data_IF_089804869558
#
_entry.id   IF_089804869558
#
_cell.length_a   1.000
_cell.length_b   1.000
_cell.length_c   1.000
_cell.angle_alpha   90.00
_cell.angle_beta   90.00
_cell.angle_gamma   90.00
#
_symmetry.space_group_name_H-M   'P 1'
#
loop_
_entity.id
_entity.type
_entity.pdbx_description
1 polymer ?
#
# COMPACT_ATOMS: atom_id res chain seq x y z
N UNK A 1 23.48 -18.36 62.42
CA UNK A 1 22.85 -19.07 61.30
C UNK A 1 21.77 -19.46 60.78
N UNK A 2 21.91 -18.60 59.53
CA UNK A 2 21.85 -19.27 58.23
C UNK A 2 20.13 -19.34 57.87
N UNK A 3 19.42 -17.71 57.35
CA UNK A 3 18.31 -18.37 56.49
C UNK A 3 18.08 -19.23 55.30
N UNK A 4 17.42 -20.15 55.51
CA UNK A 4 17.84 -20.98 54.29
C UNK A 4 16.71 -20.66 52.96
N UNK A 5 17.72 -20.33 52.05
CA UNK A 5 16.91 -19.80 50.35
C UNK A 5 15.74 -21.12 49.64
N UNK A 6 14.73 -20.84 50.09
CA UNK A 6 14.33 -22.11 49.34
C UNK A 6 14.39 -21.80 47.51
N UNK A 7 14.91 -23.13 47.07
CA UNK A 7 15.19 -23.09 45.98
C UNK A 7 13.71 -23.16 44.87
N UNK A 8 13.93 -22.04 44.46
CA UNK A 8 13.05 -21.71 42.88
C UNK A 8 13.03 -22.97 41.91
N UNK A 9 12.24 -24.02 42.09
CA UNK A 9 12.16 -24.68 41.23
C UNK A 9 12.58 -24.09 39.63
N UNK A 10 13.31 -24.17 38.86
CA UNK A 10 13.11 -24.10 37.52
C UNK A 10 12.00 -24.95 36.68
N UNK A 11 11.33 -24.23 36.40
CA UNK A 11 10.13 -25.11 35.48
C UNK A 11 10.42 -25.34 34.14
N UNK A 12 11.06 -26.64 34.03
CA UNK A 12 11.35 -27.10 32.65
C UNK A 12 10.36 -27.21 31.81
N UNK A 13 10.90 -25.97 30.74
CA UNK A 13 10.09 -25.84 29.51
C UNK A 13 9.40 -27.68 28.98
N UNK A 14 8.18 -27.45 29.09
CA UNK A 14 7.25 -29.14 28.79
C UNK A 14 7.78 -29.49 27.38
N UNK A 15 8.34 -30.17 27.34
CA UNK A 15 8.53 -30.73 25.53
C UNK A 15 7.07 -30.56 25.13
N UNK A 16 7.04 -30.11 23.75
CA UNK A 16 5.64 -30.12 22.98
C UNK A 16 4.94 -31.54 22.81
N UNK A 17 3.99 -31.96 23.20
CA UNK A 17 3.33 -33.04 23.12
C UNK A 17 3.59 -33.90 21.30
N UNK A 18 2.79 -35.04 21.28
CA UNK A 18 2.69 -35.17 20.30
C UNK A 18 1.60 -34.42 19.15
N UNK A 19 0.53 -34.23 19.92
CA UNK A 19 -0.35 -33.58 19.73
C UNK A 19 -0.31 -31.62 19.58
N UNK A 20 0.55 -31.22 20.40
CA UNK A 20 0.94 -29.96 20.27
C UNK A 20 1.80 -29.77 18.69
N UNK A 21 2.60 -30.86 18.41
CA UNK A 21 3.64 -30.70 17.32
C UNK A 21 2.51 -31.24 16.35
N UNK A 22 1.96 -32.02 16.17
CA UNK A 22 0.98 -31.99 15.37
C UNK A 22 0.27 -31.00 14.54
N UNK A 23 -0.77 -30.16 15.88
CA UNK A 23 -1.12 -29.04 15.98
C UNK A 23 -0.44 -27.82 15.39
N UNK A 24 0.92 -27.54 15.55
CA UNK A 24 1.74 -26.64 15.31
C UNK A 24 2.00 -26.98 13.74
N UNK A 25 2.40 -28.04 13.46
CA UNK A 25 2.85 -28.49 11.85
C UNK A 25 1.69 -28.45 10.98
N UNK A 26 0.46 -28.69 11.25
CA UNK A 26 -0.57 -28.39 10.59
C UNK A 26 -0.34 -26.51 10.20
N UNK A 27 -0.80 -25.77 11.40
CA UNK A 27 -1.18 -24.69 11.44
C UNK A 27 0.05 -23.83 10.86
N UNK A 28 1.18 -23.90 10.80
CA UNK A 28 2.13 -23.67 10.22
C UNK A 28 2.40 -24.13 8.67
N UNK A 29 2.12 -25.50 8.56
CA UNK A 29 2.29 -26.11 7.32
C UNK A 29 1.37 -26.30 6.19
N UNK A 30 -0.12 -25.77 6.52
CA UNK A 30 -1.00 -26.10 5.57
C UNK A 30 -0.99 -24.33 5.13
N UNK A 31 -0.70 -23.45 5.80
CA UNK A 31 -0.22 -21.70 5.15
C UNK A 31 0.42 -21.78 4.37
N UNK A 32 2.06 -22.67 4.98
CA UNK A 32 2.89 -22.49 4.07
C UNK A 32 3.21 -23.10 3.03
N UNK A 33 2.58 -24.23 2.83
CA UNK A 33 2.33 -25.03 1.79
C UNK A 33 1.33 -24.27 0.76
N UNK A 34 0.02 -24.00 0.67
CA UNK A 34 -0.74 -22.91 0.31
C UNK A 34 -0.16 -22.21 -0.29
N UNK A 35 0.61 -21.13 0.23
CA UNK A 35 1.79 -20.65 -0.18
C UNK A 35 2.60 -20.56 -1.40
N UNK A 36 3.75 -21.53 -0.74
CA UNK A 36 4.36 -22.50 -2.13
C UNK A 36 3.99 -22.44 -3.16
N UNK A 37 2.92 -23.11 -2.80
CA UNK A 37 2.07 -23.55 -4.30
C UNK A 37 1.32 -22.33 -4.72
N UNK A 38 0.62 -21.54 -4.65
CA UNK A 38 -0.19 -20.69 -5.61
C UNK A 38 0.68 -19.45 -5.59
N UNK A 39 1.95 -19.28 -4.83
CA UNK A 39 2.53 -17.78 -4.89
C UNK A 39 4.19 -18.34 -5.72
N UNK A 40 4.74 -19.00 -5.20
CA UNK A 40 6.08 -19.23 -5.73
C UNK A 40 6.46 -20.20 -6.16
N UNK A 41 5.49 -21.20 -6.42
CA UNK A 41 5.47 -22.11 -7.82
C UNK A 41 5.45 -20.76 -9.16
N UNK A 42 3.95 -20.49 -9.24
CA UNK A 42 3.63 -19.68 -10.44
C UNK A 42 4.58 -18.42 -10.61
N UNK A 43 5.10 -17.97 -9.40
CA UNK A 43 6.73 -16.61 -9.85
C UNK A 43 7.89 -16.88 -9.94
N UNK A 44 7.89 -18.69 -9.57
CA UNK A 44 9.18 -19.31 -10.30
C UNK A 44 9.01 -19.55 -11.65
N UNK A 45 7.41 -19.69 -11.92
CA UNK A 45 7.37 -20.15 -13.61
C UNK A 45 7.06 -19.07 -14.52
N UNK A 46 7.03 -17.40 -14.01
CA UNK A 46 6.84 -16.66 -14.28
C UNK A 46 8.36 -16.32 -14.73
N UNK A 47 9.14 -16.26 -14.03
CA UNK A 47 10.34 -16.39 -13.99
C UNK A 47 11.57 -17.20 -15.23
N UNK A 48 11.09 -18.61 -15.23
CA UNK A 48 11.52 -19.38 -16.14
C UNK A 48 10.51 -18.91 -17.28
N UNK A 49 9.34 -18.16 -17.72
CA UNK A 49 8.82 -18.20 -18.96
C UNK A 49 9.38 -17.68 -19.72
N UNK A 50 10.28 -16.07 -18.70
CA UNK A 50 10.54 -14.82 -19.42
C UNK A 50 11.64 -14.87 -20.25
N UNK A 51 12.73 -16.33 -20.19
CA UNK A 51 12.89 -16.60 -20.92
C UNK A 51 12.66 -17.79 -22.46
N UNK A 52 11.85 -17.21 -22.61
CA UNK A 52 11.41 -18.45 -23.92
C UNK A 52 10.19 -17.00 -24.20
N UNK A 53 9.84 -17.52 -25.73
CA UNK A 53 8.74 -17.31 -26.56
C UNK A 53 7.49 -17.66 -26.36
N UNK A 54 6.66 -17.06 -25.77
CA UNK A 54 5.45 -17.77 -25.71
C UNK A 54 4.18 -16.79 -25.54
N UNK A 55 3.26 -16.83 -25.84
CA UNK A 55 1.83 -15.87 -26.38
C UNK A 55 0.83 -16.49 -25.26
N UNK A 56 1.40 -16.76 -24.31
CA UNK A 56 0.16 -17.42 -22.39
C UNK A 56 -1.34 -18.11 -23.34
N UNK A 57 -1.50 -18.48 -24.75
CA UNK A 57 -2.53 -19.17 -24.78
C UNK A 57 -2.22 -20.63 -25.50
N UNK A 58 -1.13 -21.43 -26.29
CA UNK A 58 -1.49 -22.92 -25.80
C UNK A 58 0.51 -22.58 -25.31
N UNK A 59 0.14 -23.90 -24.51
CA UNK A 59 1.56 -24.52 -24.48
C UNK A 59 2.42 -25.22 -24.93
N UNK A 60 2.22 -25.73 -26.25
CA UNK A 60 3.57 -26.23 -27.48
C UNK A 60 3.54 -25.18 -27.83
N UNK A 61 3.51 -23.94 -27.86
CA UNK A 61 4.35 -22.78 -28.77
C UNK A 61 5.78 -21.95 -27.88
N UNK A 62 5.60 -22.32 -26.34
CA UNK A 62 6.82 -22.14 -25.70
C UNK A 62 8.04 -22.61 -26.66
N UNK A 63 9.16 -21.84 -27.20
CA UNK A 63 9.95 -21.69 -27.19
C UNK A 63 11.08 -20.88 -26.93
N UNK A 64 12.33 -21.48 -26.91
CA UNK A 64 13.78 -21.28 -25.90
C UNK A 64 14.06 -20.27 -26.74
N UNK A 65 13.83 -18.50 -26.06
CA UNK A 65 14.58 -17.31 -26.32
C UNK A 65 15.85 -16.83 -25.97
N UNK A 66 16.37 -17.53 -24.76
CA UNK A 66 17.35 -17.64 -23.91
C UNK A 66 17.28 -15.33 -23.28
N UNK A 67 17.90 -14.78 -23.96
CA UNK A 67 18.17 -13.62 -23.39
C UNK A 67 17.15 -12.40 -23.93
N UNK A 68 17.11 -13.37 -25.03
CA UNK A 68 16.33 -12.26 -26.38
C UNK A 68 15.20 -11.16 -26.30
N UNK A 69 14.40 -11.54 -24.88
CA UNK A 69 13.35 -11.19 -24.53
C UNK A 69 13.79 -9.55 -23.73
N UNK A 70 14.58 -10.12 -23.04
CA UNK A 70 15.58 -8.88 -21.85
C UNK A 70 16.39 -7.85 -22.46
N UNK A 71 16.66 -8.48 -23.94
CA UNK A 71 17.28 -7.30 -24.79
C UNK A 71 16.30 -6.50 -26.34
N UNK A 72 15.35 -7.18 -26.27
CA UNK A 72 14.09 -6.35 -26.42
C UNK A 72 13.84 -5.22 -26.47
N UNK A 73 13.17 -5.80 -25.20
CA UNK A 73 12.69 -4.44 -23.94
C UNK A 73 13.34 -3.52 -23.77
N UNK A 74 14.93 -3.42 -23.92
CA UNK A 74 16.05 -2.67 -23.63
C UNK A 74 16.00 -1.71 -24.89
N UNK A 75 15.97 -2.61 -26.37
CA UNK A 75 16.78 -1.65 -27.49
C UNK A 75 15.63 -1.77 -28.66
N UNK A 76 14.63 -2.16 -28.44
CA UNK A 76 13.53 -2.27 -29.66
C UNK A 76 12.28 -1.72 -29.07
N UNK A 77 11.79 -1.64 -27.80
CA UNK A 77 10.37 -1.08 -26.89
C UNK A 77 10.89 0.04 -26.40
N UNK A 78 10.19 1.62 -27.30
CA UNK A 78 10.62 2.93 -27.03
C UNK A 78 9.09 2.77 -25.63
N UNK A 79 8.23 2.36 -25.71
CA UNK A 79 7.25 2.18 -24.78
C UNK A 79 7.77 1.85 -23.35
N UNK A 80 9.04 1.01 -23.29
CA UNK A 80 9.40 0.37 -21.60
C UNK A 80 9.83 1.55 -21.11
N UNK A 81 10.58 2.91 -21.63
CA UNK A 81 11.34 3.57 -20.76
C UNK A 81 9.78 4.49 -20.51
N UNK A 82 8.63 5.25 -21.58
CA UNK A 82 7.82 5.94 -21.27
C UNK A 82 6.73 5.56 -19.89
N UNK A 83 6.97 4.04 -19.83
CA UNK A 83 6.50 3.13 -18.72
C UNK A 83 6.92 2.95 -16.98
N UNK A 84 8.09 2.93 -17.41
CA UNK A 84 9.46 3.43 -16.48
C UNK A 84 8.92 4.79 -15.70
N UNK A 85 8.75 5.45 -16.44
CA UNK A 85 9.34 7.23 -16.27
C UNK A 85 8.09 7.75 -15.59
N UNK A 86 6.70 6.97 -15.91
CA UNK A 86 5.66 7.04 -15.55
C UNK A 86 5.28 6.51 -14.10
N UNK A 87 5.48 5.26 -14.18
CA UNK A 87 5.77 4.13 -12.09
C UNK A 87 7.00 5.35 -11.89
N UNK A 88 7.50 6.10 -12.05
CA UNK A 88 8.85 6.61 -11.38
C UNK A 88 7.71 7.54 -11.04
N UNK A 89 7.21 8.40 -11.71
CA UNK A 89 6.05 9.48 -11.47
C UNK A 89 5.26 9.02 -10.15
N UNK A 90 4.19 7.83 -10.23
CA UNK A 90 3.23 7.24 -9.70
C UNK A 90 4.17 6.42 -8.18
N UNK A 91 5.33 6.38 -8.32
CA UNK A 91 6.41 6.30 -6.67
C UNK A 91 6.36 7.55 -6.09
N UNK A 92 7.03 8.69 -7.28
CA UNK A 92 7.39 9.85 -5.88
C UNK A 92 6.30 10.09 -5.22
N UNK A 93 5.11 10.28 -6.20
CA UNK A 93 3.87 10.90 -5.36
C UNK A 93 3.45 10.47 -4.50
N UNK A 94 3.22 8.96 -4.53
CA UNK A 94 2.76 8.09 -3.32
C UNK A 94 3.42 7.70 -2.51
N UNK A 95 4.93 8.68 -2.34
CA UNK A 95 5.88 8.16 -1.64
C UNK A 95 5.41 9.58 -0.60
N UNK A 96 5.54 10.58 -1.23
CA UNK A 96 6.10 12.31 -0.93
C UNK A 96 4.79 12.94 -0.97
N UNK A 97 3.68 12.51 -1.01
CA UNK A 97 2.57 13.18 -1.55
C UNK A 97 1.64 12.86 -0.70
N UNK A 98 1.05 11.29 -1.13
CA UNK A 98 -0.37 10.41 -0.82
C UNK A 98 0.12 9.89 0.81
N UNK A 99 1.36 9.32 0.63
CA UNK A 99 1.76 8.52 2.41
C UNK A 99 1.60 9.68 3.01
N UNK A 100 2.25 10.74 3.37
CA UNK A 100 2.28 11.81 4.22
C UNK A 100 1.32 12.26 4.54
N UNK A 101 0.74 12.42 3.64
CA UNK A 101 -1.12 12.98 3.89
C UNK A 101 -1.84 11.61 4.66
N UNK A 102 -1.60 10.38 4.50
CA UNK A 102 -2.07 9.48 5.53
C UNK A 102 -2.15 9.25 6.73
N UNK A 103 -0.28 9.15 6.76
CA UNK A 103 0.03 9.32 8.08
C UNK A 103 -0.22 10.87 8.82
N UNK A 104 -0.41 11.72 7.94
CA UNK A 104 -0.93 13.40 8.85
C UNK A 104 -2.37 12.83 9.17
N UNK A 105 -3.17 12.57 8.22
CA UNK A 105 -4.80 12.07 8.57
C UNK A 105 -5.02 11.63 9.95
N UNK A 106 -4.42 10.32 9.69
CA UNK A 106 -4.18 9.11 10.79
C UNK A 106 -3.65 9.81 12.44
N UNK A 107 -2.62 10.33 12.20
CA UNK A 107 -2.32 11.08 13.59
C UNK A 107 -3.00 12.20 14.04
N UNK A 108 -3.94 13.03 13.35
CA UNK A 108 -4.57 13.83 13.66
C UNK A 108 -6.03 13.08 14.27
N UNK A 109 -6.50 12.12 13.33
CA UNK A 109 -7.69 11.58 14.15
C UNK A 109 -7.63 10.53 15.40
N UNK A 110 -6.36 10.14 15.34
CA UNK A 110 -5.65 9.44 16.40
C UNK A 110 -5.71 10.43 18.08
N UNK A 111 -5.76 11.73 18.00
CA UNK A 111 -6.06 12.87 18.56
C UNK A 111 -7.54 12.68 19.32
N UNK A 112 -8.57 11.89 19.26
CA UNK A 112 -10.08 11.99 19.33
C UNK A 112 -10.77 13.53 19.19
N UNK A 113 -9.94 14.44 17.67
CA UNK A 113 -10.72 15.59 17.42
C UNK A 113 -12.43 15.68 17.71
N UNK A 114 -12.63 16.04 17.93
CA UNK A 114 -14.00 16.91 17.50
C UNK A 114 -14.87 16.29 16.24
N UNK A 115 -15.79 14.78 16.41
CA UNK A 115 -15.55 14.39 15.10
C UNK A 115 -15.06 13.26 14.13
N UNK A 116 -14.15 12.53 14.96
CA UNK A 116 -13.03 11.82 14.68
C UNK A 116 -13.70 10.43 14.05
N UNK A 117 -15.25 9.74 14.92
CA UNK A 117 -15.67 8.84 14.10
C UNK A 117 -16.37 9.16 12.71
N UNK A 118 -16.53 10.40 12.10
CA UNK A 118 -17.23 10.83 10.77
C UNK A 118 -15.68 10.83 9.98
N UNK A 119 -15.14 11.63 10.40
CA UNK A 119 -13.81 11.65 9.59
C UNK A 119 -13.43 9.88 9.16
N UNK A 120 -13.14 9.57 10.54
CA UNK A 120 -12.57 7.76 10.03
C UNK A 120 -13.70 7.25 8.95
N UNK A 121 -15.03 7.35 8.76
CA UNK A 121 -15.53 7.17 8.35
C UNK A 121 -15.91 7.04 6.73
N UNK A 122 -15.64 8.87 6.46
CA UNK A 122 -15.25 9.23 4.96
C UNK A 122 -14.01 8.99 4.66
N UNK A 123 -13.20 8.75 5.24
CA UNK A 123 -11.64 8.33 4.88
C UNK A 123 -11.53 6.95 4.20
N UNK A 124 -12.55 6.09 4.69
CA UNK A 124 -12.77 4.52 4.77
C UNK A 124 -13.21 4.37 3.38
N UNK A 125 -14.84 5.06 3.16
CA UNK A 125 -15.53 4.97 2.39
C UNK A 125 -14.32 4.73 0.49
N UNK A 126 -13.71 4.60 0.32
CA UNK A 126 -13.17 5.26 -1.11
C UNK A 126 -12.19 3.26 -0.73
N UNK A 127 -11.42 3.04 0.37
CA UNK A 127 -10.58 1.99 0.65
C UNK A 127 -11.47 0.63 -0.06
N UNK A 128 -13.30 0.81 0.32
CA UNK A 128 -13.90 -0.19 0.10
C UNK A 128 -14.40 -0.79 -1.41
N UNK A 129 -14.34 0.99 -2.45
CA UNK A 129 -14.42 1.02 -3.52
C UNK A 129 -13.30 -0.24 -4.30
N UNK A 130 -13.52 -1.09 -5.13
CA UNK A 130 -12.40 -1.44 -6.31
C UNK A 130 -12.03 -0.09 -7.28
N UNK A 131 -10.39 -0.41 -7.58
CA UNK A 131 -10.17 0.58 -8.43
C UNK A 131 -10.85 0.42 -9.83
N UNK A 132 -11.55 -0.31 -10.33
CA UNK A 132 -12.04 -0.29 -11.56
C UNK A 132 -13.51 0.90 -11.20
N UNK A 133 -14.01 0.51 -10.49
CA UNK A 133 -15.15 1.81 -9.77
C UNK A 133 -14.88 2.76 -9.60
N UNK A 134 -13.64 3.48 -8.93
CA UNK A 134 -13.56 4.41 -8.70
C UNK A 134 -13.16 4.93 -10.01
N UNK A 135 -12.46 4.57 -10.96
CA UNK A 135 -12.01 5.17 -12.36
C UNK A 135 -13.26 5.32 -12.83
N UNK A 136 -14.45 4.36 -13.18
CA UNK A 136 -15.95 4.88 -13.33
C UNK A 136 -16.22 6.03 -13.06
N UNK A 137 -16.16 5.96 -11.82
CA UNK A 137 -16.56 7.39 -11.15
C UNK A 137 -16.23 8.40 -11.76
N UNK A 138 -15.05 8.29 -11.40
CA UNK A 138 -14.30 10.29 -11.87
C UNK A 138 -14.16 10.07 -13.07
N UNK A 139 -14.71 9.26 -14.41
CA UNK A 139 -15.17 9.25 -15.48
C UNK A 139 -16.04 9.83 -15.69
N UNK A 140 -17.18 9.37 -15.09
CA UNK A 140 -17.79 10.21 -14.97
C UNK A 140 -18.20 12.13 -14.25
N UNK A 141 -17.60 11.92 -13.24
CA UNK A 141 -17.14 13.44 -12.45
C UNK A 141 -16.60 13.85 -13.42
N UNK A 142 -15.54 13.75 -14.37
CA UNK A 142 -15.11 14.81 -14.91
C UNK A 142 -14.91 14.54 -16.50
N UNK A 143 -16.13 13.99 -17.05
CA UNK A 143 -16.12 13.83 -18.39
C UNK A 143 -16.57 15.31 -19.04
N UNK A 144 -16.88 15.38 -20.26
CA UNK A 144 -17.33 16.73 -20.40
C UNK A 144 -18.42 17.55 -19.99
N UNK A 145 -19.07 16.65 -19.48
CA UNK A 145 -20.65 17.14 -18.52
C UNK A 145 -20.97 16.94 -17.64
N UNK A 146 -20.02 16.40 -16.95
CA UNK A 146 -19.18 16.23 -15.52
C UNK A 146 -19.20 17.36 -14.59
N UNK A 147 -19.67 16.71 -13.31
CA UNK A 147 -19.69 18.17 -12.20
C UNK A 147 -18.37 18.43 -12.04
N UNK A 148 -17.66 18.08 -12.51
CA UNK A 148 -16.29 18.83 -12.02
C UNK A 148 -16.26 19.93 -13.06
N UNK A 149 -16.61 19.80 -14.62
CA UNK A 149 -16.78 20.82 -15.50
C UNK A 149 -17.48 21.64 -15.30
N UNK A 150 -18.51 21.51 -14.91
CA UNK A 150 -19.89 22.38 -14.09
C UNK A 150 -19.36 23.31 -13.26
N UNK A 151 -18.90 23.20 -12.48
CA UNK A 151 -18.28 23.61 -11.25
C UNK A 151 -17.01 24.60 -11.29
N UNK A 152 -16.28 24.18 -12.56
CA UNK A 152 -15.63 24.98 -13.28
C UNK A 152 -16.11 26.05 -13.97
N UNK A 153 -17.19 26.25 -14.12
CA UNK A 153 -18.10 26.66 -15.35
C UNK A 153 -17.82 26.84 -16.67
N UNK A 154 -17.59 25.41 -16.67
CA UNK A 154 -17.64 24.96 -18.15
C UNK A 154 -19.05 23.79 -18.54
N UNK A 155 -20.19 24.59 -18.63
CA UNK A 155 -21.27 23.37 -18.65
C UNK A 155 -21.32 22.93 -19.63
N UNK A 156 -20.88 23.48 -20.92
CA UNK A 156 -21.02 22.97 -22.08
C UNK A 156 -20.14 21.84 -22.39
N UNK A 157 -20.07 20.92 -23.30
CA UNK A 157 -19.43 20.29 -24.32
C UNK A 157 -18.34 20.89 -24.96
N UNK A 158 -18.40 22.08 -25.54
CA UNK A 158 -17.60 22.87 -26.94
C UNK A 158 -16.49 23.16 -25.65
N UNK A 159 -16.68 23.54 -24.82
CA UNK A 159 -15.54 24.81 -23.67
C UNK A 159 -15.21 23.55 -22.41
N UNK A 160 -15.40 22.26 -22.38
CA UNK A 160 -14.99 21.66 -21.61
C UNK A 160 -13.50 21.28 -21.87
N UNK A 161 -12.55 21.15 -20.78
CA UNK A 161 -11.18 20.80 -20.33
C UNK A 161 -11.17 19.21 -20.75
N UNK A 162 -10.13 18.85 -21.89
CA UNK A 162 -10.05 17.96 -22.08
C UNK A 162 -8.94 16.96 -20.92
N UNK A 163 -9.49 16.49 -20.14
CA UNK A 163 -8.64 16.61 -18.95
C UNK A 163 -7.93 14.88 -19.14
N UNK A 164 -8.55 13.91 -19.98
CA UNK A 164 -8.40 12.76 -20.10
C UNK A 164 -7.34 13.15 -21.45
N UNK A 165 -7.71 14.26 -22.64
CA UNK A 165 -7.30 14.19 -23.63
C UNK A 165 -5.50 14.90 -23.31
N UNK A 166 -5.81 16.02 -22.58
CA UNK A 166 -4.62 16.27 -22.21
C UNK A 166 -3.30 16.19 -21.56
N UNK A 167 -2.13 15.63 -22.41
CA UNK A 167 -1.36 14.79 -21.59
C UNK A 167 -0.43 15.22 -20.69
N UNK A 168 -0.31 16.58 -20.38
CA UNK A 168 0.14 17.36 -19.82
C UNK A 168 -0.48 17.17 -17.86
N UNK A 169 -1.62 17.30 -18.05
CA UNK A 169 -2.20 16.98 -16.54
C UNK A 169 -3.04 15.68 -16.38
N UNK A 170 -3.21 14.96 -17.19
CA UNK A 170 -4.00 13.47 -17.30
C UNK A 170 -3.21 12.61 -16.28
N UNK A 171 -1.87 12.33 -15.90
CA UNK A 171 -0.79 12.17 -15.63
C UNK A 171 -1.34 12.37 -13.80
N UNK A 172 -1.71 13.88 -13.54
CA UNK A 172 -1.60 14.08 -12.28
C UNK A 172 -3.02 14.20 -11.62
N UNK A 173 -3.76 14.32 -12.88
CA UNK A 173 -5.20 13.76 -11.98
C UNK A 173 -5.31 12.36 -11.69
N UNK A 174 -5.42 11.30 -12.91
CA UNK A 174 -4.83 9.96 -12.10
C UNK A 174 -4.32 9.84 -11.10
N UNK A 175 -3.53 10.55 -10.80
CA UNK A 175 -2.48 10.16 -9.52
C UNK A 175 -3.34 10.93 -8.21
N UNK A 176 -4.08 11.91 -8.61
CA UNK A 176 -4.72 12.45 -7.48
C UNK A 176 -6.08 11.76 -6.65
N UNK A 177 -7.09 10.45 -8.06
CA UNK A 177 -7.64 10.08 -7.79
C UNK A 177 -7.66 8.54 -7.43
N UNK A 178 -6.02 8.32 -7.66
CA UNK A 178 -5.87 7.42 -6.71
C UNK A 178 -5.00 7.32 -5.49
N UNK A 179 -4.46 8.96 -4.74
CA UNK A 179 -4.31 9.49 -3.98
C UNK A 179 -5.51 9.05 -2.69
N UNK A 180 -7.09 9.70 -3.80
CA UNK A 180 -8.24 9.30 -2.32
C UNK A 180 -8.21 8.18 -1.78
N UNK A 181 -7.66 7.30 -2.69
CA UNK A 181 -8.03 5.68 -2.01
C UNK A 181 -6.78 5.70 -1.07
N UNK A 182 -5.66 5.88 -1.26
CA UNK A 182 -4.11 5.36 -1.30
C UNK A 182 -4.36 6.40 0.65
N UNK A 183 -4.59 7.25 0.13
CA UNK A 183 -4.92 8.18 1.48
C UNK A 183 -5.26 7.38 3.05
N UNK A 184 -6.33 6.90 2.10
CA UNK A 184 -7.47 6.26 3.34
C UNK A 184 -7.14 5.01 3.87
N UNK A 185 -6.22 4.36 2.13
CA UNK A 185 -5.65 3.05 3.07
C UNK A 185 -4.34 3.01 4.30
N UNK A 186 -4.00 4.14 3.95
CA UNK A 186 -2.27 4.54 4.72
C UNK A 186 -2.96 4.97 6.03
N UNK A 187 -4.28 5.77 5.88
CA UNK A 187 -4.95 6.71 7.33
C UNK A 187 -4.82 5.16 8.09
N UNK A 188 -5.78 4.13 7.45
CA UNK A 188 -5.99 3.23 8.37
C UNK A 188 -5.18 2.51 8.79
N UNK A 189 -4.05 2.22 8.33
CA UNK A 189 -3.02 0.83 8.54
C UNK A 189 -2.48 1.78 9.70
N UNK A 190 -1.67 3.01 9.81
CA UNK A 190 -1.43 4.10 10.28
C UNK A 190 -2.19 4.01 11.80
N UNK A 191 -3.03 4.24 11.47
CA UNK A 191 -4.17 5.10 12.92
C UNK A 191 -4.41 3.04 13.95
N UNK A 192 -4.46 2.22 13.40
CA UNK A 192 -4.36 0.93 13.52
C UNK A 192 -3.29 0.67 14.52
N UNK A 193 -1.95 1.12 13.94
CA UNK A 193 -0.38 1.33 14.28
C UNK A 193 -0.47 1.71 15.39
N UNK A 194 -0.90 3.46 15.79
CA UNK A 194 -1.24 3.94 16.65
C UNK A 194 -1.74 3.50 17.90
N UNK A 195 -2.73 2.88 17.81
CA UNK A 195 -3.58 1.94 18.89
C UNK A 195 -2.47 1.41 19.44
N UNK A 196 -1.90 0.59 18.45
CA UNK A 196 -0.59 -0.13 19.35
C UNK A 196 0.78 0.47 20.40
N UNK A 197 0.74 1.53 19.91
CA UNK A 197 1.95 2.17 20.97
C UNK A 197 1.49 2.91 22.01
N UNK A 198 2.15 2.72 23.10
CA UNK A 198 1.99 2.96 24.32
C UNK A 198 2.13 4.37 24.71
N UNK A 199 0.48 4.96 24.91
CA UNK A 199 -0.19 5.88 25.56
C UNK A 199 0.89 6.90 25.83
N UNK A 200 1.56 6.88 27.01
CA UNK A 200 2.02 7.11 28.02
C UNK A 200 3.91 7.97 27.12
N UNK A 201 4.32 7.41 26.07
CA UNK A 201 5.17 7.93 25.64
C UNK A 201 4.36 9.94 25.32
N UNK A 202 3.56 9.92 24.78
CA UNK A 202 2.96 11.30 24.49
C UNK A 202 2.60 11.90 25.61
N UNK A 203 2.30 11.32 26.82
CA UNK A 203 2.13 12.00 28.18
C UNK A 203 3.48 12.65 28.71
N UNK A 204 4.28 11.62 28.30
CA UNK A 204 6.22 11.97 28.90
C UNK A 204 6.24 13.08 27.78
N UNK A 205 6.23 13.40 26.57
CA UNK A 205 6.62 14.34 25.94
C UNK A 205 6.17 15.68 26.01
N UNK A 206 4.80 15.39 26.15
CA UNK A 206 4.10 16.76 26.95
C UNK A 206 4.26 17.63 28.41
N UNK A 207 4.82 16.50 29.14
CA UNK A 207 5.30 16.53 30.48
C UNK A 207 6.43 17.63 30.29
N UNK A 208 7.56 16.57 29.16
CA UNK A 208 8.69 17.66 28.56
C UNK A 208 8.87 18.34 27.95
N UNK A 209 7.32 19.48 27.68
CA UNK A 209 7.62 20.65 27.23
C UNK A 209 7.49 20.66 25.67
N UNK A 210 7.22 19.05 25.03
CA UNK A 210 7.70 18.61 23.60
C UNK A 210 6.62 19.70 22.33
N UNK A 211 6.79 20.39 21.65
CA UNK A 211 5.69 21.14 20.63
C UNK A 211 4.92 19.43 19.70
N UNK A 212 3.50 19.46 19.58
CA UNK A 212 3.29 18.76 18.96
C UNK A 212 3.58 17.80 17.46
N UNK A 213 4.08 18.86 16.79
CA UNK A 213 5.47 18.34 15.97
C UNK A 213 6.68 17.64 16.68
N UNK A 214 7.03 18.26 17.36
CA UNK A 214 8.44 17.41 18.24
C UNK A 214 7.87 15.76 18.40
N UNK A 215 6.84 16.25 19.19
CA UNK A 215 6.37 14.76 19.90
C UNK A 215 5.80 13.71 18.42
N UNK A 216 5.62 14.26 17.58
CA UNK A 216 5.09 13.37 16.56
C UNK A 216 6.77 13.03 15.67
N UNK A 217 7.64 13.75 15.47
CA UNK A 217 8.51 13.37 14.83
C UNK A 217 9.61 12.98 15.78
N UNK A 218 9.72 12.60 16.84
CA UNK A 218 10.88 12.78 17.49
C UNK A 218 10.24 11.53 18.55
N UNK A 219 9.11 11.68 19.23
CA UNK A 219 8.38 10.01 19.70
C UNK A 219 7.75 9.23 18.99
N UNK A 220 6.79 9.47 18.33
CA UNK A 220 5.94 9.12 17.61
C UNK A 220 5.96 8.12 16.35
N UNK A 221 6.79 8.59 15.61
CA UNK A 221 7.24 8.40 14.41
C UNK A 221 8.55 7.01 14.56
N UNK A 222 9.80 7.32 15.44
CA UNK A 222 10.63 5.88 15.20
C UNK A 222 9.64 5.33 16.34
N UNK A 223 8.46 5.22 17.56
CA UNK A 223 8.01 4.62 18.09
C UNK A 223 7.28 3.33 16.89
N UNK A 224 6.65 4.28 15.94
CA UNK A 224 5.71 3.35 14.87
C UNK A 224 6.86 2.47 13.87
N UNK A 225 8.27 2.43 13.92
CA UNK A 225 9.06 2.20 12.94
C UNK A 225 8.57 0.65 12.26
N UNK A 226 8.41 -0.09 12.63
CA UNK A 226 7.62 -1.37 12.29
C UNK A 226 6.66 -0.93 11.53
N UNK A 227 6.01 -0.12 11.66
CA UNK A 227 4.50 0.31 10.80
C UNK A 227 4.71 1.03 9.90
N UNK A 228 6.19 2.13 9.77
CA UNK A 228 7.10 2.15 8.78
C UNK A 228 7.25 1.54 7.52
N UNK A 229 8.03 0.71 8.17
CA UNK A 229 8.29 -0.35 7.10
C UNK A 229 7.41 -0.51 6.20
N UNK A 230 6.20 -1.57 7.07
CA UNK A 230 5.00 -1.76 6.26
C UNK A 230 4.45 -0.63 5.28
N UNK A 231 4.21 0.25 5.73
CA UNK A 231 3.56 1.26 4.65
C UNK A 231 4.62 2.04 3.51
N UNK A 232 6.02 2.09 3.94
CA UNK A 232 6.96 1.94 3.24
C UNK A 232 6.81 1.12 1.74
N UNK A 233 6.57 -0.16 2.29
CA UNK A 233 6.36 -1.94 1.68
C UNK A 233 5.10 -1.14 0.28
N UNK A 234 4.49 -1.02 1.42
CA UNK A 234 2.34 -0.99 0.74
C UNK A 234 2.70 0.02 -0.23
N UNK A 235 3.23 1.08 0.12
CA UNK A 235 3.72 2.22 -1.09
C UNK A 235 4.57 2.02 -2.58
N UNK A 236 5.35 1.34 -2.24
CA UNK A 236 6.15 0.82 -3.41
C UNK A 236 5.04 0.07 -4.59
N UNK A 237 4.57 -1.06 -3.78
CA UNK A 237 3.99 -2.29 -4.11
C UNK A 237 2.46 -1.51 -4.77
N UNK A 238 1.81 -0.55 -4.66
CA UNK A 238 0.82 0.41 -5.14
C UNK A 238 1.53 1.16 -6.20
N UNK A 239 2.44 1.65 -5.81
CA UNK A 239 2.81 2.32 -7.09
C UNK A 239 2.66 1.97 -8.25
N UNK A 240 3.88 0.59 -8.37
CA UNK A 240 3.73 -0.31 -9.28
C UNK A 240 2.98 -0.73 -10.22
N UNK A 241 1.79 -0.85 -9.33
CA UNK A 241 0.71 -2.10 -9.83
C UNK A 241 -0.59 -0.88 -10.17
N UNK A 242 -0.72 0.32 -10.85
CA UNK A 242 -1.39 1.07 -11.23
C UNK A 242 -2.27 0.75 -12.16
N UNK A 243 -2.25 -0.31 -12.78
CA UNK A 243 -3.10 -0.70 -14.03
C UNK A 243 -4.52 -0.50 -14.16
N UNK A 244 -4.99 -0.84 -12.76
CA UNK A 244 -6.56 -0.85 -12.88
C UNK A 244 -7.08 0.41 -13.38
N UNK A 245 -6.97 1.32 -12.96
CA UNK A 245 -7.20 3.13 -12.98
C UNK A 245 -6.72 3.40 -14.08
N UNK A 246 -6.38 3.10 -15.17
CA UNK A 246 -5.40 3.21 -16.17
C UNK A 246 -6.11 2.91 -17.31
N UNK A 247 -6.58 1.41 -17.15
CA UNK A 247 -7.07 0.80 -18.39
C UNK A 247 -8.56 1.02 -17.93
#
# INVERSE_FOLDING_TARGET
MTLTAAKAKSRRRRAFTKADRFTLSMFVGVPAFLHIVWVWIPALLTIALSFTYWNGVQLSNIRWAGLANYDTIFTASPQFYSALRNNTYWLLWFSFIATPLGVLLAYQVDRRIRGHKIYESVYYIPVVLSLAVIGIIWRFMLGPTGLVQVLLGYPGIEDAIPIFGNYSINTYVILSIASWRHIGYIMLLYLAGLKSVDPSLREAAAIDGATEWQSFRKVVLPAMRPVNVIIIVITVIESLRAFDLIY
#
